data_IF_515192303696
#
_entry.id   IF_515192303696
#
_cell.length_a   1.000
_cell.length_b   1.000
_cell.length_c   1.000
_cell.angle_alpha   90.00
_cell.angle_beta   90.00
_cell.angle_gamma   90.00
#
_symmetry.space_group_name_H-M   'P 1'
#
loop_
_entity.id
_entity.type
_entity.pdbx_description
1 polymer ?
#
# COMPACT_ATOMS: atom_id res chain seq x y z
N UNK A 1 4.08 6.83 -2.05
CA UNK A 1 5.80 6.96 -1.78
C UNK A 1 5.89 8.52 -1.99
N UNK A 2 6.71 9.37 -1.81
CA UNK A 2 7.04 10.32 -1.98
C UNK A 2 6.64 11.09 -3.24
N UNK A 3 7.00 10.42 -4.56
CA UNK A 3 6.57 10.31 -5.56
C UNK A 3 5.07 9.35 -6.11
N UNK A 4 4.32 9.82 -6.85
CA UNK A 4 2.99 8.73 -6.89
C UNK A 4 3.42 7.75 -7.88
N UNK A 5 3.63 6.07 -7.38
CA UNK A 5 4.08 5.10 -8.07
C UNK A 5 3.22 5.18 -9.94
N UNK A 6 3.93 4.56 -10.66
CA UNK A 6 2.97 3.93 -12.01
C UNK A 6 1.50 3.26 -11.21
N UNK A 7 0.58 3.79 -12.19
CA UNK A 7 -0.42 2.77 -11.83
C UNK A 7 -1.19 2.01 -13.03
N UNK A 8 -0.23 1.43 -13.90
CA UNK A 8 -0.42 1.16 -15.67
C UNK A 8 -1.04 -0.92 -15.28
N UNK A 9 -1.57 -1.06 -16.30
CA UNK A 9 -1.70 -2.59 -16.19
C UNK A 9 -0.78 -3.46 -15.72
N UNK A 10 0.88 -3.06 -16.48
CA UNK A 10 1.66 -3.88 -16.51
C UNK A 10 2.49 -3.67 -15.52
N UNK A 11 2.07 -2.53 -14.57
CA UNK A 11 2.97 -1.63 -13.33
C UNK A 11 2.64 -0.89 -12.51
N UNK A 12 2.37 -1.72 -11.77
CA UNK A 12 0.93 -1.29 -10.59
C UNK A 12 1.35 -1.10 -8.88
N UNK A 13 0.97 -0.92 -7.98
CA UNK A 13 1.24 -1.11 -6.66
C UNK A 13 -0.45 -1.98 -6.39
N UNK A 14 0.12 -3.33 -6.24
CA UNK A 14 -0.94 -4.05 -5.63
C UNK A 14 -2.44 -3.99 -4.81
N UNK A 15 -1.25 -3.55 -3.58
CA UNK A 15 -1.89 -3.45 -2.45
C UNK A 15 -0.95 -2.25 -1.21
N UNK A 16 -1.61 -1.73 -0.55
CA UNK A 16 -1.21 -1.13 0.35
C UNK A 16 -1.67 -2.03 1.84
N UNK A 17 -0.58 -2.25 2.44
CA UNK A 17 -0.62 -2.45 3.68
C UNK A 17 -0.40 -1.72 5.16
N UNK A 18 -2.13 -1.38 6.43
CA UNK A 18 -0.98 -1.05 7.39
C UNK A 18 -0.96 -2.46 8.23
N UNK A 19 0.17 -2.21 9.00
CA UNK A 19 -0.21 -3.18 10.34
C UNK A 19 -0.11 -2.21 11.84
N UNK A 20 -0.88 -2.33 12.47
CA UNK A 20 -1.56 -1.74 13.31
C UNK A 20 -1.99 -2.44 15.07
N UNK A 21 -0.37 -2.51 15.59
CA UNK A 21 -0.77 -2.94 16.78
C UNK A 21 -1.53 -4.98 16.79
N UNK A 22 -0.61 -5.08 15.73
CA UNK A 22 -0.49 -6.96 15.83
C UNK A 22 -1.56 -7.04 15.02
N UNK A 23 -2.23 -6.07 14.29
CA UNK A 23 -3.31 -6.02 12.82
C UNK A 23 -2.89 -5.74 11.70
N UNK A 24 -3.08 -6.52 10.81
CA UNK A 24 -3.16 -6.16 9.25
C UNK A 24 -4.12 -5.74 8.38
N UNK A 25 -4.18 -5.04 8.36
CA UNK A 25 -5.50 -4.21 7.32
C UNK A 25 -4.91 -3.62 6.01
N UNK A 26 -5.70 -4.19 5.23
CA UNK A 26 -4.89 -4.34 3.72
C UNK A 26 -6.25 -3.78 2.68
N UNK A 27 -5.68 -3.01 1.77
CA UNK A 27 -6.35 -2.28 0.69
C UNK A 27 -5.80 -3.14 -0.62
N UNK A 28 -6.13 -3.81 -1.40
CA UNK A 28 -6.30 -4.24 -2.96
C UNK A 28 -6.39 -2.69 -3.49
N UNK A 29 -5.45 -2.65 -4.83
CA UNK A 29 -5.71 -1.57 -5.47
C UNK A 29 -5.60 -2.25 -7.36
N UNK A 30 -6.05 -1.35 -7.89
CA UNK A 30 -6.04 -2.30 -9.36
C UNK A 30 -5.24 -0.53 -10.36
N UNK A 31 -4.85 -1.54 -11.62
CA UNK A 31 -4.71 -0.24 -12.57
C UNK A 31 -5.52 0.95 -12.56
N UNK A 32 -4.92 2.05 -13.15
CA UNK A 32 -5.89 3.47 -12.96
C UNK A 32 -6.25 4.00 -12.07
N UNK A 33 -6.27 3.70 -10.61
CA UNK A 33 -6.59 3.57 -9.31
C UNK A 33 -5.17 4.96 -8.81
N UNK A 34 -5.26 6.10 -7.85
CA UNK A 34 -4.51 6.12 -7.14
C UNK A 34 -3.46 5.63 -6.59
N UNK A 35 -2.31 5.38 -6.26
CA UNK A 35 -1.15 4.99 -5.43
C UNK A 35 -1.16 5.00 -3.95
N UNK A 36 -2.38 4.87 -3.40
CA UNK A 36 -2.88 5.75 -2.50
C UNK A 36 -4.01 4.37 -1.17
N UNK A 37 -4.38 4.61 -0.25
CA UNK A 37 -5.38 3.85 0.93
C UNK A 37 -5.49 4.64 1.92
N UNK A 38 -6.61 5.02 2.50
CA UNK A 38 -6.78 5.25 4.01
C UNK A 38 -7.48 4.62 5.06
N UNK A 39 -7.07 4.60 6.35
CA UNK A 39 -7.38 3.43 7.11
C UNK A 39 -7.59 4.21 8.32
N UNK A 40 -9.36 4.13 8.50
CA UNK A 40 -9.43 5.00 9.62
C UNK A 40 -9.87 4.11 11.02
N UNK A 41 -7.94 4.16 11.35
CA UNK A 41 -7.67 3.10 12.68
C UNK A 41 -7.04 3.72 13.71
N UNK A 42 -7.55 3.66 14.96
CA UNK A 42 -6.66 4.64 16.02
C UNK A 42 -5.26 2.68 16.76
N UNK A 43 -4.36 3.35 16.79
CA UNK A 43 -3.52 2.74 16.72
C UNK A 43 -1.81 3.04 17.36
N UNK A 44 -1.10 2.57 18.44
CA UNK A 44 -0.10 2.95 18.96
C UNK A 44 1.72 2.69 17.64
N UNK A 45 1.17 1.97 17.50
CA UNK A 45 2.50 1.66 16.30
C UNK A 45 1.76 1.01 15.22
N UNK A 46 2.16 1.57 14.12
CA UNK A 46 2.18 1.82 12.85
C UNK A 46 3.25 0.95 11.85
N UNK A 47 2.81 0.32 10.98
CA UNK A 47 3.65 -0.01 9.69
C UNK A 47 3.32 -0.39 8.38
N UNK A 48 3.90 0.59 7.45
CA UNK A 48 2.99 0.54 6.40
C UNK A 48 4.04 -0.07 5.52
N UNK A 49 3.26 -0.84 4.67
CA UNK A 49 3.82 -1.31 3.53
C UNK A 49 2.72 -1.67 2.24
N UNK A 50 3.95 -1.32 0.71
CA UNK A 50 3.00 -1.35 -0.31
C UNK A 50 3.75 -2.96 -1.30
N UNK A 51 2.82 -3.20 -1.96
CA UNK A 51 3.67 -4.46 -2.96
C UNK A 51 3.35 -3.97 -4.35
N UNK A 52 4.66 -3.56 -4.85
CA UNK A 52 4.96 -3.39 -6.47
C UNK A 52 4.91 -4.94 -7.34
N UNK A 53 4.00 -4.96 -8.46
CA UNK A 53 3.84 -6.18 -8.93
C UNK A 53 5.29 -6.69 -9.97
N UNK A 54 6.21 -5.58 -9.90
CA UNK A 54 7.56 -5.43 -10.69
C UNK A 54 8.98 -5.75 -9.54
N UNK A 55 8.52 -4.46 -8.32
CA UNK A 55 9.03 -4.23 -7.29
C UNK A 55 9.51 -4.71 -6.19
N UNK A 56 8.40 -5.37 -5.85
CA UNK A 56 7.81 -6.43 -4.87
C UNK A 56 7.93 -5.78 -3.59
N UNK A 57 8.28 -5.74 -2.62
CA UNK A 57 7.67 -5.79 -1.46
C UNK A 57 8.45 -4.46 -1.03
N UNK A 58 7.93 -3.22 -0.69
CA UNK A 58 8.62 -2.22 0.13
C UNK A 58 8.07 -1.69 1.08
N UNK A 59 8.56 -1.32 2.41
CA UNK A 59 8.07 -1.24 4.14
C UNK A 59 8.80 0.38 3.86
N UNK A 60 7.61 1.53 4.35
CA UNK A 60 7.66 2.43 4.75
C UNK A 60 8.09 2.73 5.98
#
# INVERSE_FOLDING_TARGET
>A
GSVAHPMEEKHYIEWIEVIADGKAYRQFLAPGQAPEAVFPIEAANITAREYCNLHGLWKL
#
